data_IF_466080179897
#
_entry.id   IF_466080179897
#
_cell.length_a   1.000
_cell.length_b   1.000
_cell.length_c   1.000
_cell.angle_alpha   90.00
_cell.angle_beta   90.00
_cell.angle_gamma   90.00
#
_symmetry.space_group_name_H-M   'P 1'
#
loop_
_entity.id
_entity.type
_entity.pdbx_description
1 polymer ?
#
# COMPACT_ATOMS: atom_id res chain seq x y z
N UNK A 1 -27.53 -36.35 46.58
CA UNK A 1 -26.46 -36.21 45.36
C UNK A 1 -26.67 -36.07 43.83
N UNK A 2 -28.23 -36.18 43.29
CA UNK A 2 -28.88 -36.24 42.14
C UNK A 2 -28.05 -34.63 41.57
N UNK A 3 -28.02 -33.59 42.68
CA UNK A 3 -27.78 -31.89 41.58
C UNK A 3 -26.32 -32.13 41.86
N UNK A 4 -25.23 -32.72 41.43
CA UNK A 4 -24.09 -32.34 41.35
C UNK A 4 -24.17 -33.33 40.08
N UNK A 5 -24.67 -34.16 39.89
CA UNK A 5 -24.51 -34.76 38.77
C UNK A 5 -24.87 -34.29 37.70
N UNK A 6 -26.06 -33.32 37.59
CA UNK A 6 -26.73 -32.18 36.98
C UNK A 6 -26.09 -31.01 36.64
N UNK A 7 -25.33 -30.78 37.60
CA UNK A 7 -24.19 -29.29 37.41
C UNK A 7 -22.77 -29.77 36.71
N UNK A 8 -22.48 -30.84 36.62
CA UNK A 8 -21.52 -31.94 36.51
C UNK A 8 -21.28 -32.26 34.62
N UNK A 9 -22.91 -32.47 34.45
CA UNK A 9 -23.22 -32.73 33.32
C UNK A 9 -23.67 -31.77 32.34
N UNK A 10 -23.81 -30.35 32.94
CA UNK A 10 -23.93 -29.42 32.45
C UNK A 10 -22.85 -28.20 31.98
N UNK A 11 -21.58 -28.64 32.79
CA UNK A 11 -20.44 -27.62 32.48
C UNK A 11 -19.76 -28.88 31.70
N UNK A 12 -20.02 -30.09 31.73
CA UNK A 12 -19.45 -30.97 30.33
C UNK A 12 -19.93 -30.33 29.26
N UNK A 13 -21.31 -30.39 29.36
CA UNK A 13 -22.23 -30.39 27.69
C UNK A 13 -21.91 -28.59 27.24
N UNK A 14 -21.28 -27.73 27.76
CA UNK A 14 -20.93 -26.57 27.56
C UNK A 14 -19.72 -26.52 27.38
N UNK A 15 -18.58 -27.55 27.60
CA UNK A 15 -17.50 -27.41 27.44
C UNK A 15 -17.12 -28.23 25.95
N UNK A 16 -17.69 -29.29 25.42
CA UNK A 16 -17.39 -29.50 24.22
C UNK A 16 -18.51 -28.57 23.18
N UNK A 17 -19.31 -28.20 23.37
CA UNK A 17 -19.82 -27.25 22.40
C UNK A 17 -19.66 -26.33 21.98
N UNK A 18 -18.25 -25.32 22.66
CA UNK A 18 -17.76 -24.43 22.25
C UNK A 18 -16.03 -24.79 21.01
N UNK A 19 -15.71 -26.31 21.07
CA UNK A 19 -14.77 -27.10 20.83
C UNK A 19 -15.24 -27.51 19.26
N UNK A 20 -16.23 -26.62 18.52
CA UNK A 20 -16.83 -27.23 17.09
C UNK A 20 -17.20 -25.68 16.40
N UNK A 21 -16.98 -24.60 16.94
CA UNK A 21 -17.28 -23.50 16.22
C UNK A 21 -16.04 -23.42 14.94
N UNK A 22 -16.29 -22.39 13.87
CA UNK A 22 -15.55 -22.20 12.95
C UNK A 22 -14.93 -20.94 13.39
N UNK A 23 -13.77 -20.74 12.92
CA UNK A 23 -12.90 -19.32 12.94
C UNK A 23 -13.89 -18.10 12.92
N UNK A 24 -14.32 -17.00 13.94
CA UNK A 24 -14.69 -15.99 13.51
C UNK A 24 -13.44 -14.65 12.96
N UNK A 25 -14.09 -13.86 12.34
CA UNK A 25 -12.99 -13.08 11.83
C UNK A 25 -11.84 -12.35 13.03
N UNK A 26 -12.02 -12.56 14.60
CA UNK A 26 -11.25 -11.82 15.27
C UNK A 26 -10.30 -12.94 15.84
N UNK A 27 -10.48 -14.29 15.61
CA UNK A 27 -9.39 -15.46 15.03
C UNK A 27 -8.90 -15.36 13.87
N UNK A 28 -9.14 -15.02 12.93
CA UNK A 28 -8.40 -14.73 11.57
C UNK A 28 -7.78 -13.62 11.88
N UNK A 29 -8.17 -12.15 12.36
CA UNK A 29 -6.93 -10.92 12.77
C UNK A 29 -6.01 -11.35 13.84
N UNK A 30 -6.28 -12.16 14.57
CA UNK A 30 -5.35 -12.57 16.01
C UNK A 30 -4.19 -13.19 15.26
N UNK A 31 -4.41 -14.01 14.23
CA UNK A 31 -3.53 -15.06 13.91
C UNK A 31 -2.37 -14.42 12.91
N UNK A 32 -2.59 -13.18 12.84
CA UNK A 32 -1.51 -12.28 11.65
C UNK A 32 -0.50 -11.81 12.98
N UNK A 33 -0.99 -12.40 14.30
CA UNK A 33 0.35 -11.58 15.60
C UNK A 33 0.53 -13.25 16.15
N UNK A 34 0.46 -14.01 15.48
CA UNK A 34 0.82 -15.28 16.20
C UNK A 34 1.86 -15.91 15.59
N UNK A 35 3.13 -16.47 15.71
CA UNK A 35 4.43 -17.28 15.49
C UNK A 35 3.67 -18.78 15.22
N UNK A 36 4.25 -19.84 14.38
CA UNK A 36 4.09 -20.95 13.97
C UNK A 36 3.10 -21.90 14.99
N UNK A 37 4.19 -22.47 15.72
CA UNK A 37 4.30 -23.21 17.19
C UNK A 37 2.83 -22.79 17.90
N UNK A 38 2.40 -21.03 17.77
CA UNK A 38 1.45 -20.79 18.87
C UNK A 38 0.00 -20.87 17.73
N UNK A 39 0.37 -20.54 16.95
CA UNK A 39 -0.78 -21.16 15.81
C UNK A 39 -1.40 -22.48 15.85
N UNK A 40 -0.44 -23.53 16.00
CA UNK A 40 -0.56 -24.40 15.59
C UNK A 40 -0.98 -25.27 16.85
N UNK A 41 -0.83 -24.79 17.54
CA UNK A 41 -1.21 -25.10 19.65
C UNK A 41 -2.94 -24.89 19.64
N UNK A 42 -2.92 -23.65 18.60
CA UNK A 42 -4.10 -22.62 18.80
C UNK A 42 -5.43 -23.96 17.70
N UNK A 43 -4.61 -23.99 17.04
CA UNK A 43 -5.68 -24.80 15.63
C UNK A 43 -5.85 -26.95 15.83
N UNK A 44 -4.70 -27.64 16.59
CA UNK A 44 -5.33 -28.45 17.02
C UNK A 44 -6.21 -28.99 18.41
N UNK A 45 -6.61 -27.39 18.57
CA UNK A 45 -7.49 -27.21 19.88
C UNK A 45 -9.06 -27.70 19.49
N UNK A 46 -9.27 -27.46 17.83
CA UNK A 46 -10.58 -27.07 17.30
C UNK A 46 -11.28 -28.01 16.17
N UNK A 47 -10.15 -29.45 16.39
CA UNK A 47 -10.17 -30.63 15.09
C UNK A 47 -9.81 -29.82 13.85
N UNK A 48 -8.79 -29.01 13.61
CA UNK A 48 -8.42 -29.44 12.36
C UNK A 48 -6.94 -30.09 11.91
N UNK A 49 -7.24 -30.83 10.75
CA UNK A 49 -6.43 -31.27 10.41
C UNK A 49 -5.20 -30.79 9.29
N UNK A 50 -4.07 -30.85 9.58
CA UNK A 50 -2.80 -30.69 8.84
C UNK A 50 -3.40 -31.06 7.48
N UNK A 51 -3.40 -30.74 5.67
CA UNK A 51 -3.32 -30.95 4.59
C UNK A 51 -2.18 -30.57 4.08
N UNK A 52 -1.30 -31.68 4.11
CA UNK A 52 -0.37 -32.21 3.36
C UNK A 52 -0.14 -32.66 2.45
N UNK A 53 -1.22 -32.67 1.49
CA UNK A 53 -1.43 -33.01 0.23
C UNK A 53 -2.30 -31.97 -0.82
N UNK A 54 -2.12 -30.53 0.14
CA UNK A 54 -2.10 -29.37 -0.78
C UNK A 54 -1.43 -29.00 -1.84
N UNK A 55 -1.39 -28.86 -3.00
CA UNK A 55 -0.41 -27.93 -3.62
C UNK A 55 0.64 -26.96 -3.51
N UNK A 56 -0.36 -26.00 -2.35
CA UNK A 56 0.38 -24.96 -1.83
C UNK A 56 0.80 -25.39 -0.51
N UNK A 57 1.46 -26.44 0.34
CA UNK A 57 2.23 -26.65 0.92
C UNK A 57 3.30 -26.55 0.86
N UNK A 58 4.12 -25.57 1.74
CA UNK A 58 6.07 -25.19 1.48
C UNK A 58 5.83 -25.06 2.88
N UNK A 59 7.44 -24.79 2.85
CA UNK A 59 8.46 -24.42 4.10
C UNK A 59 7.69 -23.47 4.70
N UNK A 60 7.28 -22.45 4.06
CA UNK A 60 6.52 -21.21 4.66
C UNK A 60 5.39 -21.14 4.44
N UNK A 61 4.23 -21.84 3.83
CA UNK A 61 2.62 -22.09 4.02
C UNK A 61 2.27 -23.58 4.35
N UNK A 62 2.09 -23.45 5.22
CA UNK A 62 0.89 -24.39 6.24
C UNK A 62 -0.52 -24.44 5.95
N UNK A 63 -0.94 -25.42 5.63
CA UNK A 63 -2.51 -25.84 4.84
C UNK A 63 -2.83 -26.54 6.24
N UNK A 64 -4.67 -26.42 6.93
CA UNK A 64 -5.26 -26.93 7.30
C UNK A 64 -6.55 -26.67 6.60
N UNK A 65 -7.04 -28.46 6.78
CA UNK A 65 -8.73 -28.63 6.23
C UNK A 65 -9.76 -29.04 7.06
N UNK A 66 -10.95 -28.72 7.35
CA UNK A 66 -11.67 -29.18 8.53
C UNK A 66 -13.15 -29.11 7.44
N UNK A 67 -13.74 -30.08 7.60
CA UNK A 67 -14.91 -30.96 7.29
C UNK A 67 -16.13 -31.01 8.41
N UNK A 68 -17.06 -30.74 8.26
CA UNK A 68 -18.29 -30.77 8.72
C UNK A 68 -19.70 -30.92 7.93
N UNK A 69 -20.31 -31.67 8.41
CA UNK A 69 -21.74 -32.08 8.37
C UNK A 69 -22.63 -31.27 8.92
N UNK A 70 -23.66 -30.48 8.17
CA UNK A 70 -24.55 -29.57 8.26
C UNK A 70 -25.35 -30.52 8.88
N UNK A 71 -25.77 -30.24 10.26
CA UNK A 71 -26.78 -30.73 11.20
C UNK A 71 -28.85 -31.03 10.33
N UNK A 72 -29.09 -30.13 9.69
CA UNK A 72 -30.04 -30.69 8.98
C UNK A 72 -30.03 -31.26 7.70
N UNK A 73 -29.32 -31.51 7.05
CA UNK A 73 -28.88 -32.19 6.18
C UNK A 73 -27.87 -33.22 5.86
N UNK A 74 -27.89 -34.56 5.68
CA UNK A 74 -27.03 -35.62 6.45
C UNK A 74 -25.65 -35.66 4.95
N UNK A 75 -26.49 -35.06 3.66
CA UNK A 75 -25.74 -34.64 2.38
C UNK A 75 -25.21 -33.52 2.41
N UNK A 76 -24.90 -32.85 3.47
CA UNK A 76 -24.30 -31.16 3.10
C UNK A 76 -23.24 -31.23 4.08
N UNK A 77 -22.16 -31.35 3.24
CA UNK A 77 -20.89 -30.81 3.93
C UNK A 77 -20.31 -29.81 4.07
N UNK A 78 -20.22 -28.62 5.09
CA UNK A 78 -19.12 -27.78 4.76
C UNK A 78 -17.55 -27.80 4.82
N UNK A 79 -17.12 -27.16 3.82
CA UNK A 79 -15.55 -27.56 3.48
C UNK A 79 -14.72 -26.09 3.88
N UNK A 80 -13.82 -26.33 5.03
CA UNK A 80 -12.88 -25.34 5.59
C UNK A 80 -11.76 -25.86 5.46
N UNK A 81 -11.34 -24.49 4.63
CA UNK A 81 -9.53 -24.50 4.45
C UNK A 81 -9.02 -23.14 5.08
N UNK A 82 -7.31 -23.34 5.76
CA UNK A 82 -6.94 -22.67 6.41
C UNK A 82 -5.13 -22.31 6.27
N UNK A 83 -4.77 -21.09 5.17
CA UNK A 83 -3.43 -20.98 5.51
C UNK A 83 -2.87 -20.58 6.46
N UNK A 84 -1.53 -20.11 6.80
CA UNK A 84 -1.04 -19.81 8.02
C UNK A 84 0.60 -19.30 6.56
N UNK A 85 0.41 -18.05 5.97
CA UNK A 85 1.76 -17.89 5.61
C UNK A 85 2.80 -17.31 5.71
N UNK A 86 3.53 -18.00 6.31
CA UNK A 86 5.17 -16.86 6.82
C UNK A 86 5.42 -15.79 5.70
N UNK A 87 5.70 -14.46 6.06
CA UNK A 87 5.94 -13.77 5.79
C UNK A 87 7.12 -12.68 6.56
N UNK A 88 7.97 -12.29 6.15
CA UNK A 88 8.64 -11.21 7.08
C UNK A 88 7.80 -10.31 7.27
N UNK A 89 8.10 -9.68 8.73
CA UNK A 89 7.13 -8.56 9.71
C UNK A 89 5.70 -9.93 10.39
N UNK A 90 4.63 -10.07 9.58
CA UNK A 90 3.73 -10.50 9.82
C UNK A 90 3.08 -11.74 8.81
N UNK A 91 2.68 -12.63 9.48
CA UNK A 91 2.01 -13.98 8.75
C UNK A 91 0.50 -13.41 7.92
N UNK A 92 0.44 -14.01 6.83
CA UNK A 92 -0.77 -14.21 6.11
C UNK A 92 -1.49 -15.34 6.37
N UNK A 93 -2.77 -14.78 6.71
CA UNK A 93 -3.75 -15.67 6.60
C UNK A 93 -4.57 -15.97 5.81
N UNK A 94 -5.35 -17.02 5.44
CA UNK A 94 -6.07 -17.12 4.27
C UNK A 94 -7.26 -18.49 4.67
N UNK A 95 -8.44 -17.80 5.09
CA UNK A 95 -9.51 -18.52 5.31
C UNK A 95 -10.18 -18.61 4.16
N UNK A 96 -10.80 -20.26 3.93
CA UNK A 96 -11.56 -20.49 2.67
C UNK A 96 -12.79 -21.44 3.15
N UNK A 97 -14.14 -20.96 3.23
CA UNK A 97 -15.30 -22.00 3.10
C UNK A 97 -16.08 -22.20 2.08
N UNK A 98 -16.47 -23.35 2.10
CA UNK A 98 -17.92 -23.53 1.21
C UNK A 98 -19.20 -23.04 1.21
N UNK A 99 -19.14 -22.36 2.72
CA UNK A 99 -20.55 -21.59 3.32
C UNK A 99 -20.67 -20.21 2.47
N UNK A 100 -22.00 -19.98 2.12
CA UNK A 100 -22.13 -18.54 1.39
C UNK A 100 -22.07 -17.39 2.90
N UNK A 101 -23.42 -18.16 3.95
CA UNK A 101 -23.51 -17.32 4.56
C UNK A 101 -22.32 -17.23 6.31
N UNK A 102 -21.45 -18.23 6.13
CA UNK A 102 -20.05 -18.12 6.79
C UNK A 102 -19.45 -16.79 6.39
N UNK A 103 -19.19 -17.10 5.24
CA UNK A 103 -18.50 -15.86 3.89
C UNK A 103 -19.22 -14.37 4.41
N UNK A 104 -21.08 -15.07 4.41
CA UNK A 104 -21.69 -12.93 4.17
C UNK A 104 -21.27 -12.48 5.59
N UNK A 105 -21.31 -13.67 6.46
CA UNK A 105 -21.22 -13.20 8.05
C UNK A 105 -19.88 -12.06 8.04
N UNK A 106 -19.11 -12.66 7.42
CA UNK A 106 -17.00 -12.58 7.82
C UNK A 106 -17.32 -10.99 7.39
N UNK A 107 -18.04 -10.47 5.81
CA UNK A 107 -18.13 -9.41 5.15
C UNK A 107 -18.52 -8.77 6.34
N UNK A 108 -19.77 -9.13 6.77
CA UNK A 108 -20.47 -7.45 7.93
C UNK A 108 -19.48 -7.20 9.10
N UNK A 109 -19.19 -8.57 9.67
CA UNK A 109 -18.28 -8.43 10.78
C UNK A 109 -17.26 -7.42 10.29
N UNK A 110 -16.42 -7.35 9.35
CA UNK A 110 -15.19 -6.60 8.82
C UNK A 110 -16.08 -5.02 8.69
N UNK A 111 -17.03 -4.64 8.12
CA UNK A 111 -18.02 -3.69 8.39
C UNK A 111 -18.13 -3.36 9.80
N UNK A 112 -18.38 -3.84 10.49
CA UNK A 112 -18.87 -3.61 11.97
C UNK A 112 -17.61 -3.13 12.58
N UNK A 113 -16.46 -3.98 12.98
CA UNK A 113 -15.36 -4.07 12.77
C UNK A 113 -14.82 -2.13 12.37
N UNK A 114 -15.23 -1.60 11.53
CA UNK A 114 -14.77 -0.61 10.98
C UNK A 114 -13.59 -0.82 9.93
N UNK A 115 -13.35 -1.69 9.47
CA UNK A 115 -13.10 -1.80 7.90
C UNK A 115 -13.90 -1.11 6.98
N UNK A 116 -13.08 -0.20 6.12
CA UNK A 116 -14.01 0.72 5.04
C UNK A 116 -13.48 0.31 3.59
N UNK A 117 -14.55 -0.11 2.60
CA UNK A 117 -14.35 -0.58 1.28
C UNK A 117 -14.14 0.51 0.35
N UNK A 118 -13.31 0.98 -0.77
CA UNK A 118 -13.43 2.35 -1.76
C UNK A 118 -14.32 1.58 -2.46
N UNK A 119 -14.47 0.54 -3.05
CA UNK A 119 -14.77 0.25 -4.07
C UNK A 119 -16.69 -1.24 -3.60
N UNK A 120 -17.52 -0.57 -2.76
CA UNK A 120 -18.08 -0.97 -2.12
C UNK A 120 -19.20 -1.72 -3.61
N UNK A 121 -19.36 -3.31 -2.94
CA UNK A 121 -20.35 -4.75 -4.36
C UNK A 121 -21.05 -5.05 -3.01
N UNK A 122 -22.43 -4.70 -3.79
CA UNK A 122 -23.35 -6.22 -2.80
C UNK A 122 -23.13 -7.10 -3.60
N UNK A 123 -23.05 -7.28 -4.80
CA UNK A 123 -22.00 -8.71 -5.23
C UNK A 123 -21.83 -9.67 -4.62
N UNK A 124 -21.89 -10.68 -3.85
CA UNK A 124 -20.82 -11.43 -3.02
C UNK A 124 -19.96 -12.65 -4.16
N UNK A 125 -20.22 -12.80 -5.52
CA UNK A 125 -19.09 -12.91 -6.52
C UNK A 125 -17.97 -11.62 -7.00
N UNK A 126 -18.31 -10.87 -6.40
CA UNK A 126 -17.82 -9.82 -6.84
C UNK A 126 -16.04 -9.53 -6.11
N UNK A 127 -14.53 -9.80 -6.05
CA UNK A 127 -14.19 -9.56 -4.93
C UNK A 127 -14.16 -8.30 -4.30
N UNK A 128 -13.57 -8.10 -2.83
CA UNK A 128 -13.75 -6.68 -2.32
C UNK A 128 -12.41 -6.57 -1.27
N UNK A 129 -12.07 -5.70 -1.18
CA UNK A 129 -10.56 -5.12 -0.50
C UNK A 129 -11.41 -4.13 0.80
N UNK A 130 -11.19 -4.51 1.70
CA UNK A 130 -10.96 -3.87 2.95
C UNK A 130 -10.37 -3.38 3.84
N UNK A 131 -10.07 -2.34 4.14
CA UNK A 131 -9.09 -2.03 4.93
C UNK A 131 -9.17 -0.91 6.14
N UNK A 132 -8.46 -1.60 7.08
CA UNK A 132 -8.42 -0.91 8.15
C UNK A 132 -7.34 -0.59 9.13
N UNK A 133 -6.58 0.91 9.22
CA UNK A 133 -5.27 1.15 10.32
C UNK A 133 -3.99 0.30 8.90
N UNK A 134 -3.43 -0.69 9.73
CA UNK A 134 -2.40 -0.90 9.06
C UNK A 134 -2.86 -2.96 8.74
N UNK A 135 -4.12 -3.13 8.51
CA UNK A 135 -4.53 -4.68 8.09
C UNK A 135 -5.55 -4.19 7.27
N UNK A 136 -5.31 -5.26 6.08
CA UNK A 136 -5.77 -5.50 4.34
C UNK A 136 -6.65 -6.69 4.70
N UNK A 137 -8.14 -7.15 4.39
CA UNK A 137 -8.69 -8.29 3.97
C UNK A 137 -8.90 -8.10 2.78
N UNK A 138 -8.94 -8.97 1.74
CA UNK A 138 -9.07 -9.29 0.82
C UNK A 138 -9.79 -10.80 0.04
N UNK A 139 -11.16 -10.52 -0.66
CA UNK A 139 -12.18 -11.57 -0.55
C UNK A 139 -12.28 -11.98 -1.86
N UNK A 140 -12.09 -13.05 -2.34
CA UNK A 140 -12.27 -14.01 -3.07
C UNK A 140 -13.14 -14.79 -3.56
N UNK A 141 -13.66 -15.59 -4.90
CA UNK A 141 -14.17 -16.48 -4.78
C UNK A 141 -13.08 -17.81 -5.72
N UNK A 142 -13.65 -19.17 -5.62
CA UNK A 142 -13.07 -19.74 -6.57
C UNK A 142 -13.76 -20.92 -6.68
N UNK A 143 -13.98 -21.46 -7.69
CA UNK A 143 -14.99 -22.78 -8.38
C UNK A 143 -13.80 -23.94 -8.44
N UNK A 144 -14.25 -24.83 -7.60
CA UNK A 144 -13.16 -26.01 -7.44
C UNK A 144 -13.97 -27.50 -8.10
N UNK A 145 -13.80 -28.32 -8.87
CA UNK A 145 -14.89 -29.41 -8.54
C UNK A 145 -16.32 -28.93 -8.59
N UNK A 146 -16.80 -28.14 -9.15
CA UNK A 146 -18.20 -27.99 -8.78
C UNK A 146 -18.87 -27.70 -7.35
N UNK A 147 -17.73 -27.15 -6.48
CA UNK A 147 -17.26 -26.19 -5.19
C UNK A 147 -17.13 -25.05 -5.39
N UNK A 148 -18.04 -24.24 -4.42
CA UNK A 148 -17.57 -22.74 -4.93
C UNK A 148 -17.16 -22.33 -3.00
N UNK A 149 -15.73 -22.05 -3.16
CA UNK A 149 -14.93 -21.48 -2.44
C UNK A 149 -15.00 -20.36 -2.14
N UNK A 150 -15.13 -19.48 -0.86
CA UNK A 150 -15.31 -18.24 -0.55
C UNK A 150 -13.82 -17.87 0.49
N UNK A 151 -12.86 -17.18 -0.23
CA UNK A 151 -11.79 -17.17 0.26
C UNK A 151 -11.44 -15.42 0.86
N UNK A 152 -11.31 -15.32 2.24
CA UNK A 152 -11.09 -13.87 3.09
C UNK A 152 -10.04 -14.34 3.30
N UNK A 153 -9.01 -13.49 3.03
CA UNK A 153 -7.57 -13.08 2.85
C UNK A 153 -6.98 -12.18 3.87
N UNK A 154 -6.35 -12.15 5.07
CA UNK A 154 -5.99 -11.38 6.07
C UNK A 154 -4.30 -11.14 5.91
N UNK A 155 -4.03 -9.82 5.69
CA UNK A 155 -2.67 -9.04 5.55
C UNK A 155 -2.52 -8.26 6.81
N UNK A 156 -1.89 -8.25 7.47
CA UNK A 156 -1.40 -7.20 8.30
C UNK A 156 0.28 -6.62 8.42
N UNK A 157 0.11 -5.51 7.98
CA UNK A 157 1.67 -4.99 7.42
C UNK A 157 2.32 -4.09 8.97
N UNK A 158 3.52 -4.21 9.10
CA UNK A 158 4.58 -3.71 9.93
C UNK A 158 4.66 -2.15 9.32
N UNK A 159 4.07 -1.57 10.20
CA UNK A 159 4.18 0.13 9.72
C UNK A 159 5.79 0.33 10.26
N UNK A 160 6.33 1.19 9.10
CA UNK A 160 7.26 2.18 10.01
C UNK A 160 6.87 3.45 11.24
N UNK A 161 8.20 2.83 12.24
CA UNK A 161 7.90 4.12 13.52
C UNK A 161 8.43 5.31 12.98
N UNK A 162 7.59 6.46 13.20
CA UNK A 162 8.13 7.90 12.96
C UNK A 162 9.29 8.34 13.25
N UNK A 163 10.76 7.81 13.88
CA UNK A 163 11.77 8.16 14.03
C UNK A 163 12.64 7.58 12.77
N UNK A 164 11.96 6.32 12.25
CA UNK A 164 12.81 5.52 11.03
C UNK A 164 12.40 6.42 10.00
N UNK A 165 11.18 7.02 9.55
CA UNK A 165 10.97 7.80 8.48
C UNK A 165 12.07 9.52 8.75
N UNK A 166 13.10 9.50 7.92
CA UNK A 166 13.95 10.58 8.00
C UNK A 166 14.04 11.01 6.54
N UNK A 167 13.65 10.05 5.44
CA UNK A 167 13.77 10.86 3.84
C UNK A 167 12.76 10.48 3.33
N UNK A 168 12.42 11.12 2.44
CA UNK A 168 11.09 11.04 1.26
C UNK A 168 11.12 9.32 0.64
N UNK A 169 12.28 8.87 0.97
CA UNK A 169 12.22 7.49 0.39
C UNK A 169 11.52 6.27 1.49
N UNK A 170 12.03 6.75 2.48
CA UNK A 170 10.76 6.05 3.53
C UNK A 170 10.11 5.77 3.70
N UNK A 171 9.38 7.42 3.22
CA UNK A 171 7.43 7.05 2.97
C UNK A 171 7.17 6.26 2.12
N UNK A 172 8.12 5.60 1.49
CA UNK A 172 7.41 4.40 0.07
C UNK A 172 6.89 3.02 0.83
N UNK A 173 7.63 2.51 2.23
CA UNK A 173 7.21 1.90 2.82
C UNK A 173 5.43 1.90 3.26
N UNK A 174 4.94 2.82 2.81
CA UNK A 174 3.10 3.30 3.55
C UNK A 174 2.24 3.19 2.28
N UNK A 175 2.25 1.83 1.67
CA UNK A 175 1.63 1.58 0.85
C UNK A 175 0.12 1.41 0.45
N UNK A 176 -0.45 2.51 1.36
CA UNK A 176 -2.07 2.48 1.37
C UNK A 176 -2.21 3.97 1.91
N UNK A 177 -3.25 4.39 1.69
CA UNK A 177 -4.04 5.39 2.51
C UNK A 177 -4.37 5.01 3.79
N UNK A 178 -4.95 4.02 4.19
CA UNK A 178 -5.07 3.91 5.55
C UNK A 178 -3.56 4.19 6.43
N UNK A 179 -2.39 3.37 5.36
CA UNK A 179 -1.47 3.42 6.31
C UNK A 179 -0.72 4.55 6.24
N UNK A 180 -1.14 5.33 5.93
CA UNK A 180 -0.46 7.36 6.03
C UNK A 180 -1.79 7.69 7.22
N UNK A 181 -2.59 7.10 6.84
CA UNK A 181 -3.76 7.36 8.59
C UNK A 181 -2.93 6.69 9.67
N UNK A 182 -2.45 5.27 9.59
CA UNK A 182 -2.44 4.84 11.01
C UNK A 182 -1.07 5.32 11.42
N UNK A 183 -0.63 5.65 10.41
CA UNK A 183 1.21 6.44 10.94
C UNK A 183 1.06 7.70 11.19
N UNK A 184 0.36 8.60 10.55
CA UNK A 184 0.24 9.97 10.87
C UNK A 184 -0.55 10.28 11.56
N UNK A 185 -1.74 9.65 11.45
CA UNK A 185 -3.26 10.09 12.14
C UNK A 185 -3.74 11.10 11.00
N UNK A 186 -5.36 10.87 10.93
CA UNK A 186 -6.19 11.16 9.89
C UNK A 186 -6.14 13.00 9.93
N UNK A 187 -5.67 13.57 10.91
CA UNK A 187 -5.25 15.02 10.78
C UNK A 187 -4.71 15.63 9.92
N UNK A 188 -4.07 14.87 9.47
CA UNK A 188 -2.36 15.19 8.90
C UNK A 188 -2.50 14.63 7.30
N UNK A 189 -3.64 13.86 6.55
CA UNK A 189 -3.93 12.89 5.40
C UNK A 189 -4.60 13.52 4.86
N UNK A 190 -4.95 14.03 3.41
CA UNK A 190 -6.11 14.01 3.48
C UNK A 190 -6.12 13.09 1.61
N UNK A 191 -7.15 12.59 1.03
CA UNK A 191 -7.83 12.54 -0.20
C UNK A 191 -7.76 13.60 -0.94
N UNK A 192 -7.49 13.53 -2.33
CA UNK A 192 -7.31 14.83 -3.44
C UNK A 192 -6.93 14.40 -4.33
N UNK A 193 -7.22 15.08 -5.54
CA UNK A 193 -7.02 14.46 -7.35
C UNK A 193 -5.94 15.23 -7.96
N UNK A 194 -4.72 14.54 -8.14
CA UNK A 194 -3.64 15.37 -8.69
C UNK A 194 -4.23 15.30 -10.52
N UNK A 195 -4.15 16.92 -10.81
CA UNK A 195 -4.05 16.93 -12.16
C UNK A 195 -2.79 16.84 -12.66
N UNK A 196 -2.56 16.40 -13.80
CA UNK A 196 -1.46 16.45 -14.40
C UNK A 196 -1.90 17.40 -16.10
N UNK A 197 -2.79 17.02 -16.40
CA UNK A 197 -3.45 18.21 -17.06
C UNK A 197 -4.82 18.81 -16.92
N UNK A 198 -5.62 19.26 -17.87
CA UNK A 198 -7.07 19.75 -17.57
C UNK A 198 -7.80 18.66 -17.55
N UNK A 199 -7.56 17.29 -18.70
CA UNK A 199 -8.32 16.66 -18.90
C UNK A 199 -7.81 15.11 -17.98
N UNK A 200 -6.59 15.29 -17.63
CA UNK A 200 -5.71 14.13 -16.88
C UNK A 200 -5.34 14.11 -15.50
N UNK A 201 -5.95 13.29 -14.67
CA UNK A 201 -6.05 13.01 -13.89
C UNK A 201 -5.89 11.97 -12.58
N UNK A 202 -5.65 11.75 -11.72
CA UNK A 202 -5.24 10.32 -10.77
C UNK A 202 -5.50 10.88 -9.36
N UNK A 203 -6.06 9.78 -8.51
CA UNK A 203 -6.54 9.88 -7.24
C UNK A 203 -5.12 9.88 -6.55
N UNK A 204 -4.95 10.87 -5.28
CA UNK A 204 -3.95 10.73 -4.37
C UNK A 204 -4.07 11.21 -3.07
N UNK A 205 -2.86 10.95 -2.42
CA UNK A 205 -3.46 11.56 -1.34
C UNK A 205 -2.48 12.09 -0.60
N UNK A 206 -2.43 13.44 0.03
CA UNK A 206 -1.96 13.93 0.59
C UNK A 206 -1.31 14.44 1.84
N UNK A 207 0.08 14.04 2.20
CA UNK A 207 0.53 14.27 3.87
C UNK A 207 1.14 15.48 4.17
N UNK A 208 0.40 16.32 4.98
CA UNK A 208 0.67 17.67 5.89
C UNK A 208 0.35 18.35 4.40
N UNK A 209 -1.01 18.73 4.35
CA UNK A 209 -1.54 19.50 3.23
C UNK A 209 -1.32 21.08 3.94
N UNK A 210 -0.50 21.39 2.93
CA UNK A 210 -0.21 23.09 2.95
C UNK A 210 1.21 23.63 3.73
N UNK A 211 1.46 22.15 4.48
CA UNK A 211 2.69 22.93 5.20
C UNK A 211 4.60 22.53 3.96
N UNK A 212 5.16 22.98 4.92
CA UNK A 212 6.98 22.73 4.49
C UNK A 212 7.11 21.16 4.54
N UNK A 213 6.12 20.40 5.38
CA UNK A 213 6.01 18.70 4.90
C UNK A 213 5.47 18.05 4.22
N UNK A 214 4.29 18.81 2.75
CA UNK A 214 3.73 17.81 2.10
C UNK A 214 4.28 17.47 1.63
N UNK A 215 3.46 15.84 1.52
CA UNK A 215 4.18 15.05 0.36
C UNK A 215 2.62 14.60 -0.55
N UNK A 216 2.93 14.44 -1.68
CA UNK A 216 1.76 13.65 -2.79
C UNK A 216 2.43 12.33 -2.76
N UNK A 217 1.34 11.44 -2.71
CA UNK A 217 1.08 9.93 -2.81
C UNK A 217 0.66 9.59 -4.03
N UNK A 218 1.01 9.39 -5.48
CA UNK A 218 -0.11 8.95 -6.37
C UNK A 218 -0.07 7.26 -6.70
N UNK A 219 -1.09 6.61 -6.43
CA UNK A 219 -1.93 5.17 -6.42
C UNK A 219 -1.77 4.87 -7.84
N UNK A 220 -0.71 4.22 -7.66
CA UNK A 220 -1.15 2.57 -9.12
C UNK A 220 -2.72 1.95 -8.87
N UNK A 221 -3.25 1.79 -7.36
CA UNK A 221 -4.63 1.26 -7.43
C UNK A 221 -5.42 2.18 -7.05
N UNK A 222 -6.10 3.57 -8.35
CA UNK A 222 -6.80 4.47 -7.60
C UNK A 222 -8.10 4.21 -6.79
N UNK A 223 -8.71 3.17 -7.13
CA UNK A 223 -9.58 2.48 -6.61
C UNK A 223 -9.68 2.22 -5.52
N UNK A 224 -8.74 1.55 -4.76
CA UNK A 224 -8.71 1.28 -3.60
C UNK A 224 -7.39 2.66 -2.54
N UNK A 225 -6.83 3.40 -2.98
CA UNK A 225 -5.66 4.55 -2.79
C UNK A 225 -4.68 3.50 -2.52
N UNK A 226 -4.51 2.25 -3.05
CA UNK A 226 -3.24 2.07 -2.45
C UNK A 226 -2.13 1.29 -4.21
N UNK A 227 -0.96 1.02 -3.24
CA UNK A 227 0.34 0.82 -4.83
C UNK A 227 0.96 1.68 -5.09
N UNK A 228 1.87 2.09 -3.89
CA UNK A 228 2.48 3.67 -4.74
C UNK A 228 2.68 3.73 -6.03
N UNK A 229 2.22 4.91 -6.83
CA UNK A 229 3.12 4.67 -8.13
C UNK A 229 4.17 5.23 -8.25
N UNK A 230 4.07 6.58 -7.42
CA UNK A 230 5.27 7.57 -7.05
C UNK A 230 5.01 8.93 -6.41
N UNK A 231 6.14 9.40 -5.82
CA UNK A 231 5.96 10.39 -4.38
C UNK A 231 6.54 11.77 -5.11
N UNK A 232 5.52 12.88 -4.93
CA UNK A 232 5.83 14.42 -5.51
C UNK A 232 6.11 15.21 -3.86
N UNK A 233 6.95 15.53 -4.42
CA UNK A 233 7.79 16.74 -3.05
C UNK A 233 7.73 17.90 -3.22
N UNK A 234 8.12 19.02 -2.85
CA UNK A 234 8.05 20.73 -3.42
C UNK A 234 6.88 21.17 -4.57
N UNK A 235 7.61 22.14 -5.02
CA UNK A 235 7.09 23.23 -6.21
C UNK A 235 5.44 23.28 -6.32
N UNK A 236 4.88 24.37 -6.85
CA UNK A 236 3.50 24.75 -7.23
C UNK A 236 2.54 23.42 -7.79
N UNK A 237 2.64 22.87 -6.42
CA UNK A 237 1.84 21.63 -6.74
C UNK A 237 0.22 21.56 -6.90
N UNK A 238 -0.10 20.62 -8.44
CA UNK A 238 -1.13 21.33 -8.69
C UNK A 238 -2.48 20.22 -8.70
N UNK A 239 -2.79 20.24 -7.08
CA UNK A 239 -4.31 20.09 -6.41
C UNK A 239 -4.96 20.66 -6.49
N UNK A 240 -6.32 20.00 -5.71
CA UNK A 240 -7.28 21.21 -5.65
C UNK A 240 -7.37 21.79 -4.35
N UNK A 241 -6.79 21.61 -3.51
CA UNK A 241 -6.34 21.75 -2.30
C UNK A 241 -5.31 23.11 -1.99
N UNK A 242 -4.36 23.10 -3.21
CA UNK A 242 -3.12 23.65 -3.51
C UNK A 242 -3.63 24.59 -4.28
N UNK A 243 -4.42 24.70 -5.82
CA UNK A 243 -4.35 25.24 -6.61
C UNK A 243 -4.47 26.95 -6.22
N UNK A 244 -4.85 27.85 -5.14
CA UNK A 244 -4.85 29.13 -4.71
C UNK A 244 -3.69 29.14 -4.57
N UNK A 245 -2.02 28.75 -4.30
CA UNK A 245 -1.13 29.68 -3.37
C UNK A 245 0.02 29.36 -4.61
N UNK A 246 0.02 29.66 -5.83
CA UNK A 246 1.16 28.85 -6.88
C UNK A 246 2.03 29.83 -7.10
N UNK A 247 2.24 30.98 -6.01
CA UNK A 247 3.43 31.80 -5.71
C UNK A 247 4.70 31.59 -4.76
N UNK A 248 4.11 30.63 -3.97
CA UNK A 248 5.40 30.38 -3.08
C UNK A 248 6.26 29.61 -3.37
N UNK A 249 7.33 29.83 -3.17
CA UNK A 249 8.66 28.74 -3.73
C UNK A 249 8.83 28.33 -1.97
N UNK A 250 8.01 27.17 -1.85
CA UNK A 250 7.79 26.24 -0.59
C UNK A 250 8.92 25.52 -0.73
N UNK A 251 9.97 26.19 0.04
CA UNK A 251 10.86 25.35 0.81
C UNK A 251 10.45 23.66 1.44
N UNK A 252 10.57 22.57 0.85
CA UNK A 252 10.08 21.04 1.78
C UNK A 252 11.24 20.91 2.21
N UNK A 253 10.60 20.30 3.53
CA UNK A 253 11.39 19.75 4.56
C UNK A 253 12.00 18.16 4.08
N UNK A 254 11.08 17.80 3.39
CA UNK A 254 12.08 16.27 2.97
C UNK A 254 12.91 16.10 1.65
N UNK A 255 13.82 15.58 2.46
CA UNK A 255 15.00 15.12 1.19
C UNK A 255 15.24 13.97 0.79
N UNK A 256 15.56 13.62 -0.15
CA UNK A 256 16.26 12.64 -1.04
C UNK A 256 17.30 11.88 0.10
N UNK A 257 17.06 10.72 -0.04
CA UNK A 257 18.56 9.73 0.71
C UNK A 257 20.09 9.97 -0.15
N UNK A 258 19.49 10.20 -1.56
CA UNK A 258 20.97 11.08 -2.25
C UNK A 258 20.98 12.45 -1.79
N UNK A 259 20.24 13.08 -1.05
CA UNK A 259 20.58 14.99 -0.59
C UNK A 259 19.91 15.91 -1.76
N UNK A 260 19.46 15.48 -2.45
CA UNK A 260 18.45 16.45 -3.05
C UNK A 260 17.28 16.88 -2.56
N UNK A 261 17.09 17.88 -2.33
CA UNK A 261 15.99 18.59 -1.70
C UNK A 261 15.55 20.19 -2.28
N UNK A 262 14.42 19.93 -2.36
CA UNK A 262 13.63 21.45 -3.14
C UNK A 262 13.90 22.84 -2.58
N UNK A 263 14.31 23.58 -3.31
CA UNK A 263 14.93 24.97 -3.46
C UNK A 263 16.61 24.59 -3.58
N UNK A 264 16.86 23.19 -4.11
CA UNK A 264 18.61 23.35 -3.97
C UNK A 264 19.31 23.85 -5.67
N UNK A 265 20.39 24.89 -5.28
CA UNK A 265 20.52 25.31 -6.34
C UNK A 265 21.29 24.01 -7.30
N UNK A 266 21.26 24.57 -8.90
CA UNK A 266 21.53 24.34 -9.74
C UNK A 266 22.88 23.63 -9.82
N UNK A 267 23.79 24.33 -9.47
CA UNK A 267 25.64 24.43 -8.65
C UNK A 267 25.60 23.15 -7.92
N UNK A 268 24.20 23.18 -7.11
CA UNK A 268 24.91 22.27 -5.90
C UNK A 268 24.01 20.98 -6.17
N UNK A 269 23.63 21.09 -6.84
CA UNK A 269 23.09 19.89 -7.79
C UNK A 269 23.99 18.97 -8.86
N UNK A 270 24.35 19.71 -9.67
CA UNK A 270 25.68 19.25 -9.98
C UNK A 270 27.09 18.98 -9.08
N UNK A 271 27.02 19.59 -8.28
CA UNK A 271 28.70 19.25 -7.38
C UNK A 271 27.82 18.06 -6.64
N UNK A 272 26.50 17.71 -6.31
CA UNK A 272 26.18 16.73 -5.64
C UNK A 272 26.53 15.37 -6.41
N UNK A 273 25.88 15.76 -7.70
CA UNK A 273 25.87 14.58 -9.34
C UNK A 273 27.35 14.13 -9.38
N UNK A 274 28.06 14.89 -9.44
CA UNK A 274 29.49 15.02 -9.83
C UNK A 274 29.52 15.02 -11.32
N UNK A 275 29.09 15.69 -11.79
CA UNK A 275 28.69 15.84 -13.38
C UNK A 275 27.18 16.56 -13.70
N UNK A 276 27.69 16.66 -14.97
CA UNK A 276 26.86 17.62 -15.35
C UNK A 276 25.28 17.09 -15.42
N UNK A 277 23.93 18.22 -15.39
CA UNK A 277 22.72 17.51 -15.79
C UNK A 277 22.20 18.29 -17.09
N UNK A 278 21.38 17.15 -17.14
CA UNK A 278 20.81 18.08 -18.60
C UNK A 278 19.07 17.75 -18.66
N UNK A 279 18.43 19.04 -18.99
CA UNK A 279 17.36 18.97 -18.76
C UNK A 279 16.01 19.80 -19.78
N UNK A 280 15.20 19.21 -19.70
CA UNK A 280 14.63 20.40 -20.95
C UNK A 280 14.10 21.75 -20.54
N UNK A 281 14.15 22.18 -21.85
CA UNK A 281 13.72 23.68 -21.23
C UNK A 281 12.79 24.14 -21.07
N UNK A 282 12.82 25.78 -20.12
CA UNK A 282 11.73 25.75 -19.78
C UNK A 282 10.44 26.38 -20.76
N UNK A 283 10.61 26.32 -22.26
CA UNK A 283 9.65 26.33 -23.04
C UNK A 283 9.13 25.50 -23.73
N UNK A 284 9.75 24.13 -23.53
CA UNK A 284 9.05 22.91 -23.65
C UNK A 284 7.95 22.40 -23.51
N UNK A 285 7.26 21.29 -23.88
CA UNK A 285 6.28 20.31 -23.12
C UNK A 285 6.65 19.49 -21.76
N UNK A 286 7.74 19.73 -21.34
CA UNK A 286 8.12 19.03 -20.50
C UNK A 286 9.06 20.31 -19.27
N UNK A 287 9.27 20.93 -18.93
CA UNK A 287 9.73 22.15 -19.01
C UNK A 287 10.43 21.92 -17.39
N UNK A 288 11.82 22.17 -17.64
CA UNK A 288 12.64 21.95 -16.45
C UNK A 288 13.23 20.10 -16.14
N UNK A 289 12.29 19.52 -16.45
CA UNK A 289 12.41 18.33 -15.98
C UNK A 289 14.13 17.92 -16.11
N UNK A 290 14.33 16.85 -15.61
CA UNK A 290 15.73 15.81 -16.36
C UNK A 290 15.69 14.80 -17.37
N UNK A 291 16.72 15.28 -17.92
CA UNK A 291 16.58 14.30 -19.40
C UNK A 291 17.05 12.98 -18.69
N UNK A 292 16.93 11.67 -20.00
CA UNK A 292 17.72 10.44 -18.71
C UNK A 292 18.98 10.25 -19.54
N UNK A 293 19.66 11.20 -19.86
CA UNK A 293 21.02 11.26 -20.54
C UNK A 293 21.83 11.75 -19.65
N UNK A 294 21.42 12.54 -17.95
CA UNK A 294 22.41 12.91 -17.18
C UNK A 294 23.31 11.53 -16.44
N UNK A 295 24.29 11.34 -16.97
CA UNK A 295 25.12 10.32 -16.30
C UNK A 295 25.26 11.47 -14.69
N UNK A 296 26.50 10.69 -14.37
CA UNK A 296 27.03 11.06 -12.63
C UNK A 296 26.52 10.09 -11.95
N UNK A 297 26.74 10.41 -10.24
CA UNK A 297 26.75 9.96 -9.47
C UNK A 297 25.27 9.14 -8.94
N UNK A 298 24.33 10.12 -9.16
CA UNK A 298 22.93 10.22 -8.75
C UNK A 298 21.98 9.09 -9.39
N UNK A 299 21.15 8.62 -8.86
CA UNK A 299 20.40 7.53 -9.66
C UNK A 299 18.85 8.55 -9.95
N UNK A 300 19.38 8.67 -11.00
CA UNK A 300 17.70 9.19 -11.55
C UNK A 300 16.44 8.14 -12.03
N UNK A 301 17.00 7.13 -11.94
CA UNK A 301 15.88 6.09 -12.22
C UNK A 301 15.00 5.84 -11.03
N UNK A 302 15.24 6.17 -9.87
CA UNK A 302 14.16 6.39 -8.63
C UNK A 302 14.31 7.28 -8.16
N UNK A 303 14.67 8.41 -8.87
CA UNK A 303 15.15 10.17 -8.33
C UNK A 303 14.27 11.20 -9.48
N UNK A 304 13.14 11.46 -9.80
CA UNK A 304 13.21 12.58 -10.78
C UNK A 304 13.19 13.76 -10.37
N UNK A 305 13.84 15.08 -10.90
CA UNK A 305 14.13 16.11 -10.72
C UNK A 305 13.14 16.93 -11.69
N UNK A 306 12.22 18.06 -10.94
CA UNK A 306 11.98 19.17 -11.82
C UNK A 306 12.84 20.19 -11.20
N UNK A 307 13.24 20.73 -12.36
CA UNK A 307 13.78 22.63 -11.97
C UNK A 307 12.99 23.72 -12.09
N UNK A 308 13.03 24.65 -11.67
CA UNK A 308 12.38 26.13 -12.06
C UNK A 308 13.56 27.06 -12.18
N UNK A 309 13.06 28.38 -12.48
CA UNK A 309 14.09 28.95 -13.02
C UNK A 309 13.19 30.39 -12.20
N UNK A 310 13.83 31.48 -11.69
CA UNK A 310 14.11 32.79 -11.23
C UNK A 310 14.20 33.55 -12.31
N UNK A 311 13.23 34.39 -12.98
CA UNK A 311 13.16 35.71 -13.98
C UNK A 311 13.79 34.82 -15.37
N UNK A 312 13.55 33.74 -15.77
CA UNK A 312 14.13 32.95 -16.95
C UNK A 312 13.12 33.80 -18.20
N UNK A 313 12.30 34.13 -17.73
CA UNK A 313 10.96 34.52 -18.78
C UNK A 313 11.32 35.98 -19.34
N UNK A 314 11.96 36.58 -19.18
CA UNK A 314 12.12 37.96 -19.83
C UNK A 314 13.76 37.94 -20.88
N UNK A 315 14.19 36.85 -21.15
CA UNK A 315 15.13 36.86 -21.63
C UNK A 315 15.24 35.83 -23.23
N UNK A 316 15.56 36.24 -23.96
CA UNK A 316 15.07 35.57 -25.27
C UNK A 316 16.90 34.78 -25.54
N UNK A 317 16.72 33.42 -24.79
CA UNK A 317 17.45 33.09 -24.41
C UNK A 317 17.41 31.48 -24.64
N UNK A 318 19.01 30.83 -24.76
CA UNK A 318 18.78 29.32 -25.39
C UNK A 318 17.86 28.13 -24.90
N UNK A 319 17.68 28.68 -23.20
CA UNK A 319 16.56 27.55 -22.56
C UNK A 319 15.60 27.71 -22.70
N UNK A 320 14.83 28.71 -23.28
CA UNK A 320 13.48 29.06 -23.98
C UNK A 320 13.44 28.38 -25.20
N UNK A 321 14.39 28.02 -25.93
CA UNK A 321 14.32 27.64 -27.39
C UNK A 321 14.68 26.62 -27.98
N UNK A 322 15.66 26.01 -26.89
CA UNK A 322 16.46 24.67 -26.54
C UNK A 322 15.41 24.10 -26.31
N UNK A 323 15.37 22.54 -27.05
CA UNK A 323 14.46 21.89 -26.40
C UNK A 323 15.31 20.70 -25.40
N UNK A 324 16.50 20.75 -25.11
CA UNK A 324 17.56 20.14 -24.12
C UNK A 324 18.67 21.24 -23.55
N UNK A 325 18.81 21.20 -22.50
CA UNK A 325 20.04 22.52 -21.71
C UNK A 325 20.84 21.37 -20.67
N UNK A 326 22.28 21.80 -20.68
CA UNK A 326 22.91 21.10 -20.09
C UNK A 326 22.97 22.23 -18.46
N UNK A 327 23.46 21.78 -17.50
CA UNK A 327 23.87 23.09 -16.77
C UNK A 327 25.11 23.82 -16.47
N UNK A 328 25.94 23.60 -17.33
CA UNK A 328 27.17 24.26 -17.19
C UNK A 328 26.96 25.41 -18.43
N UNK A 329 26.03 24.88 -19.29
CA UNK A 329 25.16 26.46 -20.55
C UNK A 329 24.10 27.16 -19.35
N UNK A 330 23.47 26.63 -18.51
CA UNK A 330 22.40 26.90 -18.35
C UNK A 330 22.94 28.15 -16.80
N UNK A 331 24.45 27.75 -16.08
CA UNK A 331 24.85 28.74 -15.03
C UNK A 331 26.03 29.91 -15.63
N UNK A 332 26.35 29.34 -17.41
CA UNK A 332 26.92 30.28 -17.71
C UNK A 332 26.07 31.76 -18.11
N UNK A 333 24.78 31.23 -18.40
CA UNK A 333 23.82 32.76 -18.52
C UNK A 333 23.62 33.54 -17.47
N UNK A 334 24.10 33.15 -16.09
CA UNK A 334 23.65 33.63 -14.65
C UNK A 334 22.75 33.37 -14.78
N UNK A 335 21.95 32.11 -14.77
CA UNK A 335 20.47 31.63 -14.61
C UNK A 335 20.08 31.39 -13.11
N UNK A 336 19.19 31.55 -12.03
CA UNK A 336 18.74 31.21 -11.13
C UNK A 336 17.73 30.08 -10.89
N UNK A 337 18.33 28.72 -11.68
CA UNK A 337 18.04 27.85 -11.78
C UNK A 337 17.62 27.30 -10.42
N UNK A 338 16.76 26.21 -9.96
CA UNK A 338 16.90 25.71 -8.75
C UNK A 338 15.85 24.74 -8.84
N UNK A 339 15.83 23.24 -8.00
CA UNK A 339 15.13 21.80 -8.07
C UNK A 339 13.41 22.79 -7.24
N UNK A 340 12.77 22.69 -8.26
CA UNK A 340 10.96 23.20 -7.76
C UNK A 340 10.68 21.64 -6.63
N UNK A 341 10.94 20.52 -7.64
CA UNK A 341 10.17 19.47 -7.19
C UNK A 341 10.98 18.11 -7.46
N UNK A 342 10.75 17.01 -6.53
CA UNK A 342 11.29 16.14 -6.43
C UNK A 342 10.87 14.78 -6.49
N UNK A 343 11.06 13.92 -7.29
CA UNK A 343 10.13 12.57 -7.54
C UNK A 343 10.07 11.59 -7.42
N UNK A 344 9.84 10.66 -6.12
CA UNK A 344 10.04 9.70 -5.14
C UNK A 344 9.99 8.67 -6.47
N UNK A 345 10.16 7.51 -6.94
CA UNK A 345 9.99 6.49 -7.74
C UNK A 345 10.33 4.80 -7.06
N UNK A 346 9.50 4.56 -6.58
CA UNK A 346 9.45 3.23 -5.83
C UNK A 346 10.55 2.20 -7.06
N UNK A 347 11.39 1.43 -6.24
CA UNK A 347 11.69 0.27 -7.13
C UNK A 347 10.28 -0.80 -7.74
N UNK A 348 10.42 -1.16 -8.82
CA UNK A 348 9.36 -1.84 -9.37
C UNK A 348 9.78 -3.34 -8.76
N UNK A 349 9.53 -4.21 -8.17
CA UNK A 349 9.64 -5.78 -7.70
C UNK A 349 9.71 -6.21 -8.86
N UNK A 350 10.41 -6.98 -9.49
CA UNK A 350 10.64 -7.46 -10.63
C UNK A 350 9.66 -9.20 -10.43
N UNK A 351 8.39 -8.80 -10.84
CA UNK A 351 7.31 -9.57 -10.88
C UNK A 351 7.78 -11.09 -11.16
N UNK A 352 8.67 -12.15 -10.58
CA UNK A 352 8.64 -13.20 -11.04
C UNK A 352 7.69 -14.21 -11.65
N UNK A 353 7.66 -14.12 -12.79
CA UNK A 353 6.76 -14.77 -13.48
C UNK A 353 6.89 -16.13 -13.25
N UNK A 354 6.09 -16.69 -12.10
CA UNK A 354 5.23 -17.68 -11.81
C UNK A 354 4.89 -18.55 -13.01
N UNK A 355 5.72 -18.79 -13.89
CA UNK A 355 4.72 -19.80 -15.35
C UNK A 355 3.53 -20.98 -14.80
N UNK A 356 2.52 -20.16 -14.66
CA UNK A 356 1.21 -21.12 -14.65
C UNK A 356 1.77 -22.53 -15.87
N UNK A 357 2.00 -23.49 -14.97
CA UNK A 357 2.05 -25.12 -15.84
C UNK A 357 1.02 -25.32 -15.14
#
# INVERSE_FOLDING_TARGET
>A
MTKFYALALTLLLTGVAKAQQSFDLNDLLDFTGYSISKFDGHIAKKSWLRDYESPRETRTNYNYIQVKKKRKSEDTEVIHRLSFIERPGAPVIEYQTSSLEEFDNLRHDLKKQGFITYTPSNDLSVPVLYQHENTVVGTSLEIQDSTTFYTVRVEKQVLPRLREIQYAEDLLALKSHEYLLATFGPQNVSRDVFHYTESDTNHCSVLFPNTPREVIFIWEDEANYRDISFLIIGGNMLTNGTARNANMITSNEWQSKQGVYAGMKLEELQALNQGKVSFHGFGSEKPGMLTKTSGGKLDFDHLGIVLSCLNCANSNTAAERQSVVDSESAMQEDRKVYVSSIIIIPEKEKKQVTASR
#
